data_IF_483892593703
#
_entry.id   IF_483892593703
#
_cell.length_a   1.000
_cell.length_b   1.000
_cell.length_c   1.000
_cell.angle_alpha   90.00
_cell.angle_beta   90.00
_cell.angle_gamma   90.00
#
_symmetry.space_group_name_H-M   'P 1'
#
loop_
_entity.id
_entity.type
_entity.pdbx_description
1 polymer ?
#
# COMPACT_ATOMS: atom_id res chain seq x y z
N UNK A 1 5.97 9.45 -9.89
CA UNK A 1 4.83 9.21 -9.58
C UNK A 1 4.96 9.22 -8.14
N UNK A 2 5.62 8.75 -7.15
CA UNK A 2 6.03 8.41 -5.97
C UNK A 2 5.30 9.76 -4.59
N UNK A 3 6.01 10.88 -4.86
CA UNK A 3 5.40 11.81 -4.52
C UNK A 3 3.93 12.29 -4.95
N UNK A 4 3.06 11.78 -5.87
CA UNK A 4 1.79 11.67 -5.88
C UNK A 4 1.05 10.72 -5.00
N UNK A 5 1.57 10.32 -4.55
CA UNK A 5 1.17 8.72 -3.64
C UNK A 5 1.52 9.50 -2.23
N UNK A 6 2.20 9.68 -2.09
CA UNK A 6 2.74 10.76 -0.55
C UNK A 6 1.44 11.83 -0.31
N UNK A 7 1.43 12.49 -1.49
CA UNK A 7 0.54 13.83 -1.53
C UNK A 7 -0.84 13.26 -1.52
N UNK A 8 -1.90 11.95 -2.17
CA UNK A 8 -2.48 11.24 -2.01
C UNK A 8 -2.79 10.92 -0.66
N UNK A 9 -2.21 10.06 -0.16
CA UNK A 9 -2.06 10.03 1.42
C UNK A 9 -2.50 10.66 2.31
N UNK A 10 -1.33 11.83 2.21
CA UNK A 10 -1.87 13.02 3.02
C UNK A 10 -3.60 13.70 2.69
N UNK A 11 -3.82 13.54 1.80
CA UNK A 11 -4.87 14.07 1.47
C UNK A 11 -5.85 13.21 1.98
N UNK A 12 -6.05 11.83 1.91
CA UNK A 12 -7.33 11.37 2.38
C UNK A 12 -7.20 11.06 3.83
N UNK A 13 -5.82 11.52 4.94
CA UNK A 13 -5.82 11.52 6.16
C UNK A 13 -6.53 12.05 7.25
N UNK A 14 -7.42 12.72 6.48
CA UNK A 14 -9.08 13.04 7.27
C UNK A 14 -9.69 12.40 7.40
N UNK A 15 -10.02 11.80 6.71
CA UNK A 15 -10.75 10.74 6.50
C UNK A 15 -11.13 9.53 7.60
N UNK A 16 -12.02 8.99 7.46
CA UNK A 16 -11.98 7.40 8.31
C UNK A 16 -10.96 5.98 7.79
N UNK A 17 -10.20 6.02 8.30
CA UNK A 17 -8.90 5.16 8.30
C UNK A 17 -9.68 3.98 7.03
N UNK A 18 -10.75 3.51 7.15
CA UNK A 18 -11.12 2.40 6.05
C UNK A 18 -11.58 2.82 4.90
N UNK A 19 -12.30 4.05 4.98
CA UNK A 19 -12.43 4.72 3.59
C UNK A 19 -11.02 5.19 2.93
N UNK A 20 -9.75 5.71 3.75
CA UNK A 20 -8.57 6.06 3.68
C UNK A 20 -8.07 5.11 2.86
N UNK A 21 -7.84 3.62 3.39
CA UNK A 21 -7.48 2.62 2.95
C UNK A 21 -7.83 1.72 1.84
N UNK A 22 -9.32 2.19 1.14
CA UNK A 22 -10.36 1.71 0.33
C UNK A 22 -9.71 2.82 -0.95
N UNK A 23 -9.30 3.85 -0.64
CA UNK A 23 -9.18 4.80 -1.58
C UNK A 23 -7.31 4.92 -2.22
N UNK A 24 -6.39 4.54 -1.08
CA UNK A 24 -5.56 4.35 -1.67
C UNK A 24 -5.17 2.74 -2.16
N UNK A 25 -6.06 1.79 -1.91
CA UNK A 25 -5.97 0.69 -2.55
C UNK A 25 -6.71 1.17 -4.04
N UNK A 26 -7.58 1.47 -4.16
CA UNK A 26 -8.05 1.82 -5.57
C UNK A 26 -7.11 2.56 -6.62
N UNK A 27 -6.78 3.95 -5.75
CA UNK A 27 -5.67 4.09 -6.34
C UNK A 27 -4.46 3.45 -6.98
N UNK A 28 -3.74 2.52 -6.19
CA UNK A 28 -2.94 1.65 -6.23
C UNK A 28 -2.91 0.58 -7.49
N UNK A 29 -4.36 0.32 -7.00
CA UNK A 29 -4.86 -0.76 -8.27
C UNK A 29 -4.77 -0.26 -9.92
N UNK A 30 -4.93 1.24 -9.96
CA UNK A 30 -5.24 2.08 -11.06
C UNK A 30 -4.05 2.09 -12.11
N UNK A 31 -2.76 2.22 -11.18
CA UNK A 31 -1.95 2.56 -11.91
C UNK A 31 -1.10 1.93 -12.76
N UNK A 32 -0.42 2.73 -13.87
CA UNK A 32 0.17 1.94 -15.57
C UNK A 32 1.40 1.67 -14.35
N UNK A 33 2.18 0.12 -14.96
CA UNK A 33 3.10 -0.43 -14.68
C UNK A 33 4.47 0.17 -14.81
N UNK A 34 4.85 1.48 -15.21
CA UNK A 34 6.12 2.42 -15.38
C UNK A 34 6.01 3.37 -13.74
N UNK A 35 4.31 3.65 -13.47
CA UNK A 35 4.29 4.77 -12.55
C UNK A 35 4.25 3.61 -11.18
N UNK A 36 4.08 2.34 -11.26
CA UNK A 36 4.25 1.68 -10.18
C UNK A 36 5.48 1.08 -9.64
N UNK A 37 6.32 1.00 -10.61
CA UNK A 37 7.50 0.49 -10.88
C UNK A 37 8.31 1.54 -10.12
N UNK A 38 8.10 2.92 -10.10
CA UNK A 38 8.50 3.82 -9.43
C UNK A 38 8.09 3.95 -8.10
N UNK A 39 6.57 3.81 -7.50
CA UNK A 39 6.85 3.53 -6.38
C UNK A 39 7.22 2.62 -5.44
N UNK A 40 7.01 1.16 -6.24
CA UNK A 40 8.27 0.02 -5.33
C UNK A 40 9.37 0.77 -5.27
N UNK A 41 9.76 1.12 -5.77
CA UNK A 41 11.51 1.25 -5.81
C UNK A 41 11.30 2.52 -4.75
N UNK A 42 10.81 3.28 -4.50
CA UNK A 42 10.54 3.94 -3.16
C UNK A 42 9.58 4.13 -2.17
N UNK A 43 8.97 3.54 -1.64
CA UNK A 43 7.92 2.95 -0.74
C UNK A 43 8.33 2.19 0.26
N UNK A 44 9.40 1.69 0.49
CA UNK A 44 10.18 1.62 1.37
C UNK A 44 11.15 2.41 2.40
N UNK A 45 11.06 3.65 2.10
CA UNK A 45 11.44 4.73 2.62
C UNK A 45 10.67 5.85 3.49
N UNK A 46 10.06 5.85 4.37
CA UNK A 46 9.09 6.75 5.13
C UNK A 46 9.60 8.26 4.97
N UNK A 47 8.80 9.07 4.29
CA UNK A 47 9.13 10.52 4.08
C UNK A 47 9.26 10.86 5.35
N UNK A 48 10.39 11.95 5.58
CA UNK A 48 10.44 12.99 6.88
C UNK A 48 9.66 13.37 7.07
N UNK A 49 8.82 14.02 6.07
CA UNK A 49 7.58 14.91 6.23
C UNK A 49 6.21 14.49 6.78
N UNK A 50 6.25 12.77 7.39
CA UNK A 50 5.56 12.32 7.82
C UNK A 50 5.83 12.46 9.16
N UNK A 51 4.85 12.97 10.10
CA UNK A 51 5.09 12.85 11.52
C UNK A 51 5.11 11.37 12.10
N UNK A 52 5.68 11.15 13.14
CA UNK A 52 5.95 9.83 13.83
C UNK A 52 4.33 10.03 14.99
N UNK A 53 4.07 8.50 14.81
CA UNK A 53 2.46 7.89 15.51
C UNK A 53 1.46 8.51 14.78
N UNK A 54 1.48 9.35 13.52
CA UNK A 54 0.77 9.89 13.10
C UNK A 54 -0.31 8.71 12.39
N UNK A 55 -1.25 9.46 11.90
CA UNK A 55 -2.49 8.68 10.74
C UNK A 55 -2.05 8.14 9.80
N UNK A 56 -0.81 9.77 9.27
CA UNK A 56 -0.65 9.56 7.84
C UNK A 56 0.75 8.50 7.79
N UNK A 57 1.13 8.28 9.02
CA UNK A 57 2.55 7.25 8.89
C UNK A 57 1.62 6.14 8.68
N UNK A 58 0.54 5.71 9.76
CA UNK A 58 -0.31 4.88 9.88
C UNK A 58 -0.83 4.22 8.36
N UNK A 59 -1.40 5.05 7.37
CA UNK A 59 -1.79 4.95 6.18
C UNK A 59 -0.95 4.82 5.49
N UNK A 60 0.56 5.36 5.46
CA UNK A 60 1.82 5.01 4.67
C UNK A 60 2.02 3.64 4.67
N UNK A 61 1.82 3.13 5.76
CA UNK A 61 2.45 1.78 6.44
C UNK A 61 1.59 1.11 5.56
N UNK A 62 0.21 1.25 5.87
CA UNK A 62 -1.16 0.36 4.91
C UNK A 62 -0.83 0.41 3.59
N UNK A 63 -0.61 1.46 2.86
CA UNK A 63 0.24 1.71 1.79
C UNK A 63 1.08 1.11 1.05
N UNK A 64 1.76 0.64 1.73
CA UNK A 64 3.03 -0.46 1.37
C UNK A 64 2.68 -1.84 1.46
N UNK A 65 1.89 -2.06 2.48
CA UNK A 65 1.11 -3.38 2.23
C UNK A 65 0.53 -3.82 1.20
N UNK A 66 -0.36 -2.94 0.51
CA UNK A 66 -1.06 -2.75 -0.54
C UNK A 66 -0.47 -2.74 -1.97
N UNK A 67 0.62 -2.23 -1.96
CA UNK A 67 1.66 -2.12 -2.87
C UNK A 67 2.21 -3.47 -2.96
N UNK A 68 3.17 -4.01 -2.14
CA UNK A 68 3.64 -5.86 -2.09
C UNK A 68 2.57 -6.71 -1.98
N UNK A 69 1.27 -5.87 -1.70
CA UNK A 69 0.56 -7.34 -2.44
C UNK A 69 0.08 -7.11 -3.84
N UNK A 70 0.11 -6.18 -4.36
CA UNK A 70 -0.01 -6.12 -5.84
C UNK A 70 1.41 -6.36 -6.51
N UNK A 71 2.71 -6.46 -6.35
CA UNK A 71 3.44 -7.03 -6.71
C UNK A 71 3.40 -8.56 -6.61
N UNK A 72 3.25 -9.26 -5.35
CA UNK A 72 2.80 -10.50 -5.36
C UNK A 72 2.00 -10.76 -6.34
N UNK A 73 0.65 -10.31 -6.88
CA UNK A 73 -0.12 -10.68 -7.88
C UNK A 73 0.65 -10.15 -9.02
N UNK A 74 1.58 -9.38 -9.92
CA UNK A 74 2.42 -9.37 -10.90
C UNK A 74 3.17 -10.07 -10.95
N UNK A 75 3.90 -10.95 -10.08
CA UNK A 75 4.19 -12.14 -9.80
C UNK A 75 3.37 -13.87 -10.25
N UNK A 76 2.12 -13.07 -10.62
CA UNK A 76 1.27 -14.75 -10.48
C UNK A 76 0.71 -15.17 -8.98
N UNK A 77 1.14 -14.49 -8.22
CA UNK A 77 0.21 -15.21 -7.28
C UNK A 77 -1.18 -14.73 -7.12
N UNK A 78 -2.06 -15.10 -5.64
CA UNK A 78 -2.95 -14.93 -5.35
C UNK A 78 -2.16 -13.86 -4.15
N UNK A 79 -3.00 -12.86 -3.76
CA UNK A 79 -2.39 -11.81 -2.81
C UNK A 79 -3.66 -10.87 -2.56
N UNK A 80 -2.99 -10.70 -1.14
CA UNK A 80 -3.94 -9.57 -0.45
C UNK A 80 -3.09 -9.13 0.59
N UNK A 81 -3.56 -7.81 0.89
CA UNK A 81 -3.44 -6.68 2.30
C UNK A 81 -4.42 -7.29 3.22
N UNK A 82 -4.21 -7.74 4.38
CA UNK A 82 -4.95 -7.58 5.53
C UNK A 82 -5.50 -6.92 6.34
N UNK A 83 -6.70 -6.44 6.73
CA UNK A 83 -7.22 -5.50 7.32
C UNK A 83 -6.62 -5.68 8.91
N UNK A 84 -6.20 -6.53 9.22
CA UNK A 84 -6.01 -6.69 10.71
C UNK A 84 -5.04 -6.75 11.30
N UNK A 85 -4.49 -5.79 12.47
CA UNK A 85 -3.23 -5.43 13.00
C UNK A 85 -2.53 -5.87 14.11
N UNK A 86 -3.53 -6.57 14.89
CA UNK A 86 -2.69 -7.17 16.08
C UNK A 86 -2.75 -8.74 15.62
N UNK A 87 -1.71 -9.24 16.43
CA UNK A 87 -1.29 -10.39 15.90
C UNK A 87 -1.78 -11.51 14.30
N UNK A 88 -1.60 -10.80 13.68
CA UNK A 88 -2.31 -10.75 12.25
C UNK A 88 -0.45 -10.44 11.33
N UNK A 89 -0.44 -11.31 9.65
CA UNK A 89 0.53 -10.68 9.01
C UNK A 89 0.21 -9.66 8.19
N UNK A 90 0.44 -8.67 7.42
CA UNK A 90 0.42 -7.68 6.70
C UNK A 90 -0.23 -8.15 5.25
N UNK A 91 0.17 -9.48 5.08
CA UNK A 91 -0.05 -9.92 3.57
C UNK A 91 -0.23 -11.54 3.46
N UNK A 92 -1.62 -11.51 2.68
CA UNK A 92 -1.32 -13.30 2.64
C UNK A 92 -1.02 -13.28 0.66
N UNK A 93 -0.30 -14.60 0.46
CA UNK A 93 0.12 -14.79 -0.95
C UNK A 93 0.17 -16.14 -0.80
N UNK A 94 -0.59 -16.47 -1.99
CA UNK A 94 -0.78 -17.87 -2.43
C UNK A 94 -0.52 -18.29 -3.60
N UNK A 95 0.22 -19.08 -3.99
CA UNK A 95 0.56 -19.82 -5.63
C UNK A 95 -0.54 -20.22 -6.05
N UNK A 96 -0.66 -19.35 -7.20
CA UNK A 96 -1.87 -19.94 -7.95
C UNK A 96 -2.04 -21.35 -8.92
N UNK A 97 -0.33 -21.66 -9.04
CA UNK A 97 0.16 -23.05 -9.24
C UNK A 97 0.83 -24.08 -8.28
N UNK A 98 -0.04 -25.00 -7.70
CA UNK A 98 0.02 -25.93 -6.62
C UNK A 98 0.85 -26.47 -7.49
N UNK A 99 2.33 -27.60 -7.57
CA UNK A 99 2.89 -28.79 -7.87
C UNK A 99 1.97 -29.63 -7.67
#
# INVERSE_FOLDING_TARGET
>A
MFGQLVAYINGVAGENFKSATQKIRDYVEELELDDFQEIVKNIGTIPENIVHDSTEEKLYSKASDIVLSRCFRFLGMDAKALDERADSADILAESTKGY
#
